data_IF_509228116539
#
_entry.id   IF_509228116539
#
_cell.length_a   1.000
_cell.length_b   1.000
_cell.length_c   1.000
_cell.angle_alpha   90.00
_cell.angle_beta   90.00
_cell.angle_gamma   90.00
#
_symmetry.space_group_name_H-M   'P 1'
#
loop_
_entity.id
_entity.type
_entity.pdbx_description
1 polymer ?
#
# COMPACT_ATOMS: atom_id res chain seq x y z
N UNK A 1 17.45 4.52 16.10
CA UNK A 1 17.34 5.46 15.26
C UNK A 1 17.29 4.01 14.18
N UNK A 2 16.60 3.20 13.62
CA UNK A 2 17.31 1.98 12.38
C UNK A 2 16.50 2.40 11.35
N UNK A 3 17.38 2.98 10.21
CA UNK A 3 17.07 3.40 9.18
C UNK A 3 17.48 1.99 8.76
N UNK A 4 16.16 0.90 7.97
CA UNK A 4 16.52 -0.10 7.39
C UNK A 4 15.32 -0.50 6.84
N UNK A 5 14.50 0.64 6.53
CA UNK A 5 13.37 0.50 5.24
C UNK A 5 13.46 0.03 4.11
N UNK A 6 13.69 -1.14 3.65
CA UNK A 6 13.76 -1.04 1.96
C UNK A 6 12.68 -0.10 1.16
N UNK A 7 13.12 0.88 0.42
CA UNK A 7 12.10 1.46 0.23
C UNK A 7 10.87 0.60 -0.84
N UNK A 8 9.77 0.88 -0.56
CA UNK A 8 8.35 0.21 -1.60
C UNK A 8 8.08 -0.97 -0.57
N UNK A 9 8.10 -0.98 0.64
CA UNK A 9 7.66 -1.62 1.63
C UNK A 9 6.34 -1.94 2.61
N UNK A 10 6.31 -2.66 3.15
CA UNK A 10 4.82 -2.43 3.60
C UNK A 10 4.64 -0.85 4.66
N UNK A 11 5.67 -0.64 4.85
CA UNK A 11 5.62 1.14 5.84
C UNK A 11 4.88 2.19 4.85
N UNK A 12 5.94 2.02 3.41
CA UNK A 12 5.30 3.12 2.61
C UNK A 12 3.84 2.68 1.57
N UNK A 13 3.52 1.87 1.70
CA UNK A 13 2.03 1.12 1.28
C UNK A 13 1.11 1.73 2.41
N UNK A 14 1.67 1.73 4.09
CA UNK A 14 0.86 2.38 4.57
C UNK A 14 0.51 3.59 4.96
N UNK A 15 1.67 4.49 4.37
CA UNK A 15 1.91 5.59 4.63
C UNK A 15 1.16 6.30 3.07
N UNK A 16 1.41 5.32 2.14
CA UNK A 16 0.32 5.89 0.99
C UNK A 16 -1.31 5.89 0.98
N UNK A 17 -1.19 4.77 1.11
CA UNK A 17 -2.56 5.09 2.18
C UNK A 17 -3.50 5.50 2.60
N UNK A 18 -2.77 6.47 3.82
CA UNK A 18 -3.17 7.23 4.86
C UNK A 18 -3.05 8.55 3.57
N UNK A 19 -1.93 8.57 3.29
CA UNK A 19 -2.45 9.95 1.96
C UNK A 19 -3.84 9.82 1.24
N UNK A 20 -3.91 8.48 0.64
CA UNK A 20 -5.30 9.07 -0.05
C UNK A 20 -6.70 9.96 0.48
N UNK A 21 -6.65 9.80 2.03
CA UNK A 21 -7.61 10.50 2.61
C UNK A 21 -7.37 11.71 3.38
N UNK A 22 -6.19 12.37 2.86
CA UNK A 22 -5.90 13.41 2.76
C UNK A 22 -5.35 14.35 1.76
N UNK A 23 -5.23 13.64 0.44
CA UNK A 23 -5.19 14.33 -0.68
C UNK A 23 -6.00 13.62 -1.81
N UNK A 24 -7.01 14.86 -2.23
CA UNK A 24 -7.93 14.33 -3.09
C UNK A 24 -7.35 13.82 -4.47
N UNK A 25 -6.25 14.62 -5.00
CA UNK A 25 -5.88 14.30 -6.37
C UNK A 25 -5.27 13.05 -6.77
N UNK A 26 -4.51 12.08 -5.68
CA UNK A 26 -3.57 11.56 -5.13
C UNK A 26 -4.95 10.45 -5.22
N UNK A 27 -6.04 10.72 -4.42
CA UNK A 27 -7.13 9.82 -4.81
C UNK A 27 -8.05 9.66 -5.99
N UNK A 28 -8.26 10.89 -6.46
CA UNK A 28 -8.39 10.15 -7.86
C UNK A 28 -7.40 9.46 -8.92
N UNK A 29 -6.21 10.20 -8.73
CA UNK A 29 -5.24 9.08 -9.50
C UNK A 29 -5.16 7.48 -9.54
N UNK A 30 -5.32 7.59 -8.11
CA UNK A 30 -5.13 6.28 -7.37
C UNK A 30 -6.62 5.48 -8.06
N UNK A 31 -7.91 6.25 -8.30
CA UNK A 31 -9.13 5.51 -8.35
C UNK A 31 -9.11 5.07 -10.41
N UNK A 32 -8.12 5.82 -10.95
CA UNK A 32 -8.25 6.05 -12.56
C UNK A 32 -6.80 5.28 -12.88
N UNK A 33 -6.22 5.16 -12.23
CA UNK A 33 -5.06 4.41 -12.55
C UNK A 33 -4.14 3.59 -11.34
N UNK A 34 -4.50 2.83 -11.31
CA UNK A 34 -3.99 2.71 -9.69
C UNK A 34 -2.61 1.92 -9.47
N UNK A 35 -2.26 0.86 -10.97
CA UNK A 35 -1.07 0.77 -10.42
C UNK A 35 -0.21 1.72 -10.94
N UNK A 36 -0.34 2.66 -11.68
CA UNK A 36 0.26 3.76 -11.91
C UNK A 36 0.47 4.54 -10.38
N UNK A 37 -0.65 4.69 -9.78
CA UNK A 37 -0.17 5.32 -8.46
C UNK A 37 0.83 4.84 -7.72
N UNK A 38 0.49 3.62 -7.41
CA UNK A 38 1.41 2.42 -6.58
C UNK A 38 3.03 2.67 -7.06
N UNK A 39 3.22 2.35 -8.15
CA UNK A 39 4.66 2.61 -8.45
C UNK A 39 4.71 3.93 -8.72
N UNK A 40 4.30 5.20 -9.08
CA UNK A 40 5.14 6.49 -8.64
C UNK A 40 5.33 6.59 -7.13
N UNK A 41 4.88 5.85 -5.87
CA UNK A 41 4.64 5.83 -4.79
C UNK A 41 5.47 4.80 -4.42
N UNK A 42 6.55 4.37 -5.29
CA UNK A 42 7.65 3.53 -5.08
C UNK A 42 7.38 2.09 -4.35
N UNK A 43 5.98 1.86 -4.70
CA UNK A 43 5.68 0.71 -3.85
C UNK A 43 6.64 -0.95 -4.52
N UNK A 44 7.07 -1.64 -3.89
CA UNK A 44 7.12 -2.28 -4.84
C UNK A 44 6.12 -3.70 -5.43
N UNK A 45 6.62 -4.49 -6.81
CA UNK A 45 5.90 -5.24 -7.75
C UNK A 45 4.72 -6.44 -7.01
N UNK A 46 5.65 -6.83 -5.83
CA UNK A 46 4.75 -7.75 -4.82
C UNK A 46 4.01 -7.15 -4.18
N UNK A 47 3.95 -6.04 -3.39
CA UNK A 47 2.30 -4.95 -3.06
C UNK A 47 2.30 -4.97 -3.82
N UNK A 48 2.54 -4.22 -4.91
CA UNK A 48 1.19 -3.84 -5.79
C UNK A 48 0.48 -5.20 -6.20
N UNK A 49 1.30 -6.16 -6.73
CA UNK A 49 -0.23 -7.46 -7.07
C UNK A 49 -0.51 -8.21 -6.03
N UNK A 50 -0.01 -7.90 -4.68
CA UNK A 50 -1.25 -8.25 -3.43
C UNK A 50 -2.40 -7.01 -3.37
N UNK A 51 -1.98 -5.77 -3.41
CA UNK A 51 -3.19 -4.85 -3.45
C UNK A 51 -4.36 -4.58 -4.78
N UNK A 52 -3.57 -5.21 -5.93
CA UNK A 52 -4.53 -5.34 -6.75
C UNK A 52 -5.50 -6.59 -7.11
N UNK A 53 -4.63 -7.66 -6.96
CA UNK A 53 -5.31 -8.39 -6.34
C UNK A 53 -6.55 -9.13 -4.97
N UNK A 54 -6.31 -7.81 -4.31
CA UNK A 54 -7.27 -7.97 -3.35
C UNK A 54 -6.28 -8.99 -2.21
N UNK A 55 -5.66 -9.33 -2.49
CA UNK A 55 -4.67 -10.78 -1.30
C UNK A 55 -4.75 -9.95 0.15
N UNK A 56 -5.34 -9.79 0.94
CA UNK A 56 -5.41 -9.50 1.82
C UNK A 56 -4.74 -10.42 3.21
N UNK A 57 -4.22 -11.57 2.61
CA UNK A 57 -3.48 -12.82 3.36
C UNK A 57 -2.47 -12.56 3.31
N UNK A 58 -1.90 -12.07 1.96
CA UNK A 58 -0.47 -11.78 1.43
C UNK A 58 0.28 -10.51 2.28
N UNK A 59 -1.13 -9.78 2.14
CA UNK A 59 -0.53 -8.03 3.08
C UNK A 59 -0.70 -7.84 4.20
N UNK A 60 -1.34 -8.80 4.81
CA UNK A 60 -1.05 -9.11 6.42
C UNK A 60 -0.19 -9.76 6.65
N UNK A 61 0.44 -10.69 6.25
CA UNK A 61 1.82 -11.39 6.11
C UNK A 61 2.57 -10.69 5.83
N UNK A 62 3.05 -9.94 4.98
CA UNK A 62 4.16 -8.99 4.91
C UNK A 62 3.86 -7.45 6.49
N UNK A 63 3.05 -7.44 6.27
CA UNK A 63 2.56 -6.22 7.46
C UNK A 63 3.15 -7.30 9.08
N UNK A 64 2.82 -8.11 9.41
CA UNK A 64 3.45 -8.99 10.46
C UNK A 64 4.54 -9.15 10.25
N UNK A 65 5.72 -9.60 9.20
CA UNK A 65 7.01 -9.25 9.29
C UNK A 65 7.70 -8.18 9.76
N UNK A 66 7.22 -7.01 9.04
CA UNK A 66 7.84 -6.22 9.16
C UNK A 66 7.32 -5.16 10.57
N UNK A 67 6.26 -5.35 11.24
CA UNK A 67 6.14 -4.94 12.27
C UNK A 67 5.13 -5.32 13.67
N UNK A 68 4.95 -6.71 13.08
CA UNK A 68 4.25 -7.56 14.12
C UNK A 68 2.61 -6.95 14.12
N UNK A 69 1.96 -6.44 13.15
CA UNK A 69 0.95 -6.03 13.17
C UNK A 69 -0.18 -6.33 12.17
N UNK A 70 -1.65 -6.45 12.21
CA UNK A 70 -2.11 -7.16 11.45
C UNK A 70 -3.00 -5.83 10.74
N UNK A 71 -3.09 -5.76 9.68
CA UNK A 71 -3.53 -4.42 9.02
C UNK A 71 -5.05 -4.92 7.96
N UNK A 72 -5.82 -4.21 8.85
CA UNK A 72 -7.39 -4.50 8.48
C UNK A 72 -7.52 -2.95 7.64
N UNK A 73 -6.97 -3.62 5.77
CA UNK A 73 -7.25 -2.80 4.57
C UNK A 73 -8.68 -2.43 4.48
N UNK A 74 -9.42 -2.24 5.49
CA UNK A 74 -10.94 -1.32 4.86
C UNK A 74 -11.30 -0.76 3.80
N UNK A 75 -9.97 -0.62 3.05
CA UNK A 75 -10.17 0.78 2.12
C UNK A 75 -9.87 0.26 0.52
N UNK A 76 -9.82 -1.36 0.50
CA UNK A 76 -9.93 -2.03 -0.80
C UNK A 76 -10.86 -1.52 -1.67
N UNK A 77 -11.82 -0.42 -2.27
CA UNK A 77 -12.75 0.06 -2.67
C UNK A 77 -12.70 -0.78 -3.93
N UNK A 78 -13.28 -1.73 -4.67
CA UNK A 78 -13.67 -2.40 -5.76
C UNK A 78 -14.15 -0.92 -6.59
N UNK A 79 -13.81 -0.40 -7.68
CA UNK A 79 -14.24 0.21 -9.19
C UNK A 79 -14.77 -0.86 -9.64
#
# INVERSE_FOLDING_TARGET
MNGNGGKGGPQELAEFFASLAENPALYNDYLTNPLGALRAANISEDLISAVLAGDLHHLNKRFQEEFAQTIILGTIVRG
#
